data_IF_634516045525
#
_entry.id   IF_634516045525
#
_cell.length_a   1.000
_cell.length_b   1.000
_cell.length_c   1.000
_cell.angle_alpha   90.00
_cell.angle_beta   90.00
_cell.angle_gamma   90.00
#
_symmetry.space_group_name_H-M   'P 1'
#
loop_
_entity.id
_entity.type
_entity.pdbx_description
1 polymer ?
#
# COMPACT_ATOMS: atom_id res chain seq x y z
N UNK A 1 -4.03 24.09 14.01
CA UNK A 1 -4.54 23.41 13.17
C UNK A 1 -5.09 21.79 13.38
N UNK A 2 -5.91 21.23 12.95
CA UNK A 2 -6.16 19.63 13.25
C UNK A 2 -5.70 18.50 12.05
N UNK A 3 -5.49 17.32 11.94
CA UNK A 3 -4.90 16.39 11.51
C UNK A 3 -5.51 16.31 9.96
N UNK A 4 -7.01 16.33 9.27
CA UNK A 4 -7.26 16.49 8.56
C UNK A 4 -7.58 18.25 8.01
N UNK A 5 -7.27 19.41 8.54
CA UNK A 5 -7.42 20.82 8.19
C UNK A 5 -6.53 20.89 7.14
N UNK A 6 -6.47 22.10 5.72
CA UNK A 6 -6.50 22.45 5.09
C UNK A 6 -5.08 23.33 5.50
N UNK A 7 -3.90 23.59 5.30
CA UNK A 7 -3.00 24.51 5.81
C UNK A 7 -3.60 26.11 5.19
N UNK A 8 -3.80 26.39 4.10
CA UNK A 8 -4.32 27.77 3.21
C UNK A 8 -4.94 28.38 4.40
N UNK A 9 -6.14 27.46 5.15
CA UNK A 9 -6.88 28.33 5.84
C UNK A 9 -6.39 28.73 7.24
N UNK A 10 -5.27 28.05 7.76
CA UNK A 10 -4.16 28.11 8.67
C UNK A 10 -3.21 29.38 8.60
N UNK A 11 -2.87 29.77 7.43
CA UNK A 11 -2.30 30.67 6.86
C UNK A 11 -2.86 32.12 6.62
N UNK A 12 -4.02 31.93 6.22
CA UNK A 12 -4.78 33.18 6.26
C UNK A 12 -5.21 33.75 8.15
N UNK A 13 -5.67 32.65 8.64
CA UNK A 13 -5.69 33.13 9.82
C UNK A 13 -4.30 33.25 10.79
N UNK A 14 -3.69 32.78 10.66
CA UNK A 14 -2.32 33.05 10.98
C UNK A 14 -1.91 34.50 10.70
N UNK A 15 -1.71 34.77 9.21
CA UNK A 15 -1.93 36.11 8.29
C UNK A 15 -2.67 37.09 9.33
N UNK A 16 -3.64 37.05 10.01
CA UNK A 16 -4.86 38.01 10.28
C UNK A 16 -4.18 38.23 11.74
N UNK A 17 -3.65 37.16 12.47
CA UNK A 17 -3.22 37.12 13.84
C UNK A 17 -2.42 38.43 13.78
N UNK A 18 -1.15 37.70 13.05
CA UNK A 18 0.49 38.52 12.80
C UNK A 18 0.23 39.87 12.43
N UNK A 19 -0.77 40.40 11.70
CA UNK A 19 -1.27 41.84 11.11
C UNK A 19 -1.21 42.19 12.51
N UNK A 20 -2.00 42.48 13.86
CA UNK A 20 -2.52 42.80 15.01
C UNK A 20 -1.61 42.77 15.96
N UNK A 21 -0.45 42.28 15.35
CA UNK A 21 1.18 42.43 16.25
C UNK A 21 2.27 43.26 16.06
N UNK A 22 2.95 43.81 16.85
CA UNK A 22 3.46 45.44 15.54
C UNK A 22 5.44 45.14 16.08
N UNK A 23 5.56 44.32 16.93
CA UNK A 23 6.82 43.98 17.24
C UNK A 23 7.37 42.73 17.47
N UNK A 24 7.18 41.41 16.60
CA UNK A 24 7.14 40.15 16.76
C UNK A 24 8.29 39.84 16.05
N UNK A 25 9.90 39.28 16.20
CA UNK A 25 10.68 38.74 15.25
C UNK A 25 10.43 37.50 14.19
N UNK A 26 10.60 37.53 12.91
CA UNK A 26 10.37 36.17 12.31
C UNK A 26 10.96 35.11 12.45
N UNK A 27 11.78 34.80 13.64
CA UNK A 27 12.33 33.57 14.29
C UNK A 27 11.00 33.43 15.04
N UNK A 28 10.41 34.00 15.94
CA UNK A 28 9.92 33.82 16.84
C UNK A 28 8.08 33.20 16.03
N UNK A 29 8.12 34.05 15.18
CA UNK A 29 6.61 34.11 13.92
C UNK A 29 6.89 32.76 13.35
N UNK A 30 8.17 31.78 13.01
CA UNK A 30 8.19 30.88 12.50
C UNK A 30 8.15 30.09 13.70
N UNK A 31 8.61 29.58 14.50
CA UNK A 31 8.56 28.85 15.86
C UNK A 31 7.03 28.92 16.72
N UNK A 32 6.20 29.85 16.42
CA UNK A 32 4.65 29.61 16.70
C UNK A 32 4.17 29.28 15.42
N UNK A 33 4.09 29.82 14.34
CA UNK A 33 3.62 29.27 12.94
C UNK A 33 4.02 27.44 12.87
N UNK A 34 4.97 27.05 13.45
CA UNK A 34 5.51 25.24 13.44
C UNK A 34 4.81 24.46 14.69
N UNK A 35 4.59 25.43 15.68
CA UNK A 35 3.68 24.82 16.95
C UNK A 35 2.34 24.63 16.28
N UNK A 36 1.53 25.21 15.45
CA UNK A 36 0.62 24.80 15.16
C UNK A 36 0.09 24.17 13.88
N UNK A 37 1.43 23.69 13.75
CA UNK A 37 0.78 22.66 12.36
C UNK A 37 0.91 21.32 13.17
N UNK A 38 0.33 20.59 12.09
CA UNK A 38 0.03 19.30 12.36
C UNK A 38 1.54 18.28 12.11
N UNK A 39 1.30 17.26 12.97
CA UNK A 39 2.52 16.27 13.56
C UNK A 39 3.11 16.02 11.65
N UNK A 40 1.77 15.17 10.63
CA UNK A 40 2.39 14.76 9.77
C UNK A 40 3.05 15.76 8.46
N UNK A 41 2.75 17.50 8.42
CA UNK A 41 3.30 18.31 7.72
C UNK A 41 4.76 18.19 8.69
N UNK A 42 4.78 18.54 9.86
CA UNK A 42 6.14 18.60 10.85
C UNK A 42 7.35 17.45 10.54
N UNK A 43 6.96 16.05 10.40
CA UNK A 43 7.52 15.19 9.65
C UNK A 43 7.96 15.15 8.78
N UNK A 44 7.36 15.83 7.69
CA UNK A 44 7.66 16.24 6.14
C UNK A 44 8.97 17.47 5.98
N UNK A 45 8.72 18.70 6.76
CA UNK A 45 9.19 19.20 6.91
C UNK A 45 10.99 18.62 7.17
N UNK A 46 10.77 18.26 8.33
CA UNK A 46 11.42 17.77 8.64
C UNK A 46 12.95 16.93 7.61
N UNK A 47 11.97 16.26 7.26
CA UNK A 47 12.73 15.24 5.97
C UNK A 47 12.85 16.48 5.15
N UNK A 48 12.84 17.32 4.93
CA UNK A 48 13.25 18.38 3.57
C UNK A 48 14.87 18.52 3.90
N UNK A 49 15.23 18.77 2.47
CA UNK A 49 16.78 18.84 2.58
C UNK A 49 17.40 20.09 3.05
N UNK A 50 16.58 21.47 2.35
CA UNK A 50 16.93 22.57 2.75
C UNK A 50 16.45 22.95 3.91
N UNK A 51 16.79 23.99 4.56
CA UNK A 51 16.88 24.69 5.84
C UNK A 51 16.27 25.84 5.16
N UNK A 52 14.98 26.27 6.17
CA UNK A 52 13.75 27.12 5.81
C UNK A 52 14.02 28.32 6.73
N UNK A 53 14.59 29.38 6.44
CA UNK A 53 15.28 30.49 7.19
C UNK A 53 13.74 31.53 7.39
N UNK A 54 13.13 31.25 6.59
CA UNK A 54 12.24 32.40 5.75
C UNK A 54 10.85 32.18 6.12
N UNK A 55 10.05 33.27 6.92
CA UNK A 55 8.69 33.24 7.21
C UNK A 55 7.69 32.60 6.41
N UNK A 56 8.14 33.14 5.06
CA UNK A 56 7.32 33.52 3.51
C UNK A 56 7.45 31.81 3.36
N UNK A 57 9.01 31.24 3.31
CA UNK A 57 9.51 30.00 2.41
C UNK A 57 8.46 28.87 3.25
N UNK A 58 8.89 28.78 4.56
CA UNK A 58 8.12 27.97 5.48
C UNK A 58 6.42 27.57 5.51
N UNK A 59 5.91 28.93 5.02
CA UNK A 59 4.26 28.96 4.49
C UNK A 59 4.22 28.32 3.26
N UNK A 60 5.20 28.61 2.13
CA UNK A 60 5.04 28.05 0.90
C UNK A 60 5.04 26.19 0.58
N UNK A 61 6.52 26.41 1.59
CA UNK A 61 6.78 24.80 1.44
C UNK A 61 5.25 24.10 2.24
N UNK A 62 5.45 24.39 3.54
CA UNK A 62 3.81 23.94 4.43
C UNK A 62 2.43 23.53 3.41
N UNK A 63 2.37 24.46 2.42
CA UNK A 63 1.43 24.60 1.64
C UNK A 63 1.31 23.59 0.54
N UNK A 64 2.02 23.21 -0.19
CA UNK A 64 2.98 22.25 -1.26
C UNK A 64 3.01 21.04 -0.94
N UNK A 65 3.57 20.74 0.40
CA UNK A 65 3.26 19.44 0.97
C UNK A 65 1.80 19.41 1.92
N UNK A 66 0.86 19.88 2.07
CA UNK A 66 -0.53 20.19 2.37
C UNK A 66 -1.19 19.47 1.43
N UNK A 67 -1.12 20.11 -0.06
CA UNK A 67 -1.93 20.18 -1.30
C UNK A 67 -1.33 18.53 -1.68
N UNK A 68 0.03 17.98 -2.03
CA UNK A 68 0.45 17.00 -2.11
C UNK A 68 -0.22 15.63 -1.18
N UNK A 69 -0.65 16.00 -0.24
CA UNK A 69 -1.08 14.76 0.79
C UNK A 69 -2.41 15.37 0.73
N UNK A 70 -3.28 16.33 0.57
CA UNK A 70 -4.92 16.28 0.20
C UNK A 70 -4.96 15.32 -1.04
N UNK A 71 -4.30 15.47 -2.48
CA UNK A 71 -4.42 14.92 -3.72
C UNK A 71 -4.20 13.61 -3.72
N UNK A 72 -3.04 13.04 -2.42
CA UNK A 72 -2.53 11.73 -2.70
C UNK A 72 -4.05 10.95 -1.82
N UNK A 73 -4.70 11.67 -0.94
CA UNK A 73 -5.60 11.09 0.12
C UNK A 73 -7.21 10.87 -1.16
N UNK A 74 -7.19 11.78 -1.84
CA UNK A 74 -8.59 11.55 -2.91
C UNK A 74 -8.01 10.57 -3.81
N UNK A 75 -6.56 10.80 -4.09
CA UNK A 75 -6.49 8.90 -5.03
C UNK A 75 -7.03 7.66 -4.35
N UNK A 76 -6.87 7.99 -3.33
CA UNK A 76 -7.06 6.82 -2.08
C UNK A 76 -8.26 6.27 -2.02
N UNK A 77 -9.06 7.46 -2.19
CA UNK A 77 -10.70 7.66 -1.72
C UNK A 77 -11.39 7.08 -3.35
N UNK A 78 -10.69 7.50 -4.14
CA UNK A 78 -10.89 6.36 -5.80
C UNK A 78 -11.06 5.43 -5.69
N UNK A 79 -9.39 4.50 -5.43
CA UNK A 79 -9.31 3.42 -5.29
C UNK A 79 -10.12 2.55 -4.47
N UNK A 80 -10.65 2.96 -3.02
CA UNK A 80 -11.29 1.73 -2.64
C UNK A 80 -12.66 1.86 -2.81
N UNK A 81 -13.06 2.73 -3.75
CA UNK A 81 -14.65 2.96 -4.03
C UNK A 81 -14.93 2.12 -5.07
N UNK A 82 -13.71 1.87 -6.01
CA UNK A 82 -13.84 0.60 -7.30
C UNK A 82 -13.98 -0.79 -6.45
N UNK A 83 -13.98 -1.28 -5.04
CA UNK A 83 -13.79 -2.65 -4.66
C UNK A 83 -14.82 -2.82 -3.75
N UNK A 84 -15.98 -1.69 -3.97
CA UNK A 84 -17.05 -2.22 -3.35
C UNK A 84 -18.26 -2.39 -4.04
N UNK A 85 -18.58 -2.65 -5.52
CA UNK A 85 -19.52 -3.04 -6.29
C UNK A 85 -20.00 -4.93 -6.52
N UNK A 86 -19.27 -5.55 -6.00
CA UNK A 86 -19.31 -6.77 -6.06
C UNK A 86 -19.64 -7.27 -4.88
N UNK A 87 -20.72 -7.10 -4.19
CA UNK A 87 -22.42 -8.15 -3.61
C UNK A 87 -23.25 -7.31 -3.36
N UNK A 88 -24.49 -7.82 -4.19
CA UNK A 88 -25.49 -7.74 -4.00
C UNK A 88 -26.14 -8.75 -5.44
N UNK A 89 -26.13 -9.89 -5.02
CA UNK A 89 -26.46 -10.49 -5.60
C UNK A 89 -27.56 -11.80 -4.87
N UNK A 90 -28.74 -10.81 -4.32
CA UNK A 90 -29.68 -12.09 -3.96
C UNK A 90 -30.22 -12.54 -4.80
N UNK A 91 -30.20 -14.02 -4.65
CA UNK A 91 -30.63 -15.15 -5.65
C UNK A 91 -32.13 -15.33 -5.13
N UNK A 92 -33.21 -15.05 -6.25
CA UNK A 92 -34.55 -15.90 -5.90
C UNK A 92 -34.04 -16.67 -7.11
N UNK A 93 -34.07 -18.18 -7.34
CA UNK A 93 -34.62 -19.53 -7.94
C UNK A 93 -36.00 -19.23 -8.99
N UNK A 94 -35.62 -19.42 -9.92
CA UNK A 94 -36.49 -21.03 -9.62
C UNK A 94 -35.56 -21.64 -11.33
N UNK A 95 -35.20 -23.46 -11.38
CA UNK A 95 -35.59 -24.91 -11.60
C UNK A 95 -35.59 -24.83 -13.18
N UNK A 96 -34.60 -25.34 -13.83
CA UNK A 96 -34.68 -26.23 -14.65
C UNK A 96 -35.39 -26.04 -16.45
N UNK A 97 -34.18 -26.85 -17.08
CA UNK A 97 -34.39 -27.79 -17.89
C UNK A 97 -33.47 -27.85 -18.77
N UNK A 98 -32.99 -28.74 -19.51
CA UNK A 98 -32.23 -29.42 -20.11
C UNK A 98 -31.77 -28.79 -21.63
N UNK A 99 -31.07 -28.72 -22.44
CA UNK A 99 -30.80 -29.31 -23.57
C UNK A 99 -29.04 -29.61 -23.83
N UNK A 100 -28.84 -30.15 -24.36
CA UNK A 100 -26.81 -30.45 -24.62
C UNK A 100 -26.66 -29.92 -25.80
N UNK A 101 -25.30 -28.96 -25.61
CA UNK A 101 -24.31 -29.13 -26.91
C UNK A 101 -23.11 -28.71 -26.31
N UNK A 102 -21.82 -30.02 -26.90
CA UNK A 102 -20.45 -29.72 -26.98
C UNK A 102 -19.80 -28.37 -27.65
N UNK A 103 -18.80 -27.46 -26.55
CA UNK A 103 -17.96 -27.33 -27.27
C UNK A 103 -17.29 -26.49 -26.58
N UNK A 104 -15.92 -27.52 -26.42
CA UNK A 104 -13.76 -27.06 -26.34
C UNK A 104 -13.46 -26.17 -25.67
N UNK A 105 -12.88 -26.46 -24.47
CA UNK A 105 -11.53 -26.06 -23.91
C UNK A 105 -10.90 -25.04 -24.47
N UNK A 106 -11.03 -24.00 -23.91
CA UNK A 106 -9.92 -22.66 -24.60
C UNK A 106 -8.72 -22.41 -23.13
N UNK A 107 -7.87 -23.20 -23.64
CA UNK A 107 -6.44 -23.01 -23.12
C UNK A 107 -6.23 -21.51 -22.81
N UNK A 108 -6.43 -20.00 -22.40
CA UNK A 108 -5.65 -19.53 -22.25
C UNK A 108 -4.94 -19.17 -21.20
N UNK A 109 -3.75 -19.29 -22.22
CA UNK A 109 -1.85 -18.80 -21.57
C UNK A 109 -2.39 -17.10 -21.57
N UNK A 110 -2.14 -16.68 -20.08
CA UNK A 110 -2.03 -15.48 -19.94
C UNK A 110 -0.56 -15.25 -19.37
N UNK A 111 0.21 -14.32 -20.49
CA UNK A 111 1.30 -13.98 -20.30
C UNK A 111 1.81 -13.37 -18.73
N UNK A 112 3.13 -13.05 -18.41
CA UNK A 112 3.69 -13.01 -17.22
C UNK A 112 2.99 -11.55 -16.71
N UNK A 113 2.68 -11.59 -15.20
CA UNK A 113 2.30 -10.28 -14.75
C UNK A 113 4.02 -9.86 -13.85
N UNK A 114 4.05 -8.71 -14.05
CA UNK A 114 5.09 -8.09 -13.07
C UNK A 114 4.61 -8.67 -11.39
N UNK A 115 6.43 -8.99 -11.37
CA UNK A 115 6.20 -10.08 -9.74
C UNK A 115 5.38 -9.31 -8.64
N UNK A 116 5.84 -7.78 -8.84
CA UNK A 116 5.32 -6.97 -7.49
C UNK A 116 3.52 -6.92 -7.42
N UNK A 117 2.97 -7.06 -8.46
CA UNK A 117 1.49 -7.52 -8.58
C UNK A 117 1.11 -9.20 -7.54
N UNK A 118 1.70 -9.84 -6.79
CA UNK A 118 1.69 -10.91 -5.91
C UNK A 118 1.87 -10.93 -4.78
N UNK A 119 2.33 -9.66 -4.16
CA UNK A 119 2.76 -9.42 -2.54
C UNK A 119 1.03 -8.55 -2.28
N UNK A 120 0.79 -9.06 -1.40
CA UNK A 120 -0.47 -8.30 -0.46
C UNK A 120 0.86 -6.94 0.48
N UNK A 121 -0.06 -6.13 0.66
CA UNK A 121 -0.12 -4.69 1.74
C UNK A 121 1.34 -5.03 2.43
N UNK A 122 1.80 -5.97 3.37
CA UNK A 122 2.61 -6.39 3.93
C UNK A 122 3.97 -6.82 3.59
N UNK A 123 4.39 -7.01 2.03
CA UNK A 123 5.29 -8.17 1.41
C UNK A 123 4.84 -9.72 1.98
N UNK A 124 3.92 -9.73 1.64
CA UNK A 124 3.45 -10.96 1.95
C UNK A 124 2.97 -11.95 0.86
N UNK A 125 3.66 -13.35 -0.03
CA UNK A 125 3.17 -13.76 -1.05
C UNK A 125 1.88 -14.07 -0.79
N UNK A 126 0.70 -13.96 -1.53
CA UNK A 126 -0.45 -14.50 -1.96
C UNK A 126 -0.54 -16.01 -1.68
N UNK A 127 -1.39 -16.27 -1.01
CA UNK A 127 -1.12 -18.27 -0.62
C UNK A 127 -1.23 -18.61 -2.37
N UNK A 128 -1.99 -18.19 -3.50
CA UNK A 128 -1.92 -18.87 -5.06
C UNK A 128 -0.52 -18.78 -5.33
N UNK A 129 0.41 -17.49 -4.81
CA UNK A 129 1.60 -17.37 -5.69
C UNK A 129 2.52 -18.33 -4.67
N UNK A 130 2.10 -18.46 -3.32
CA UNK A 130 3.05 -19.84 -2.42
C UNK A 130 2.95 -21.30 -2.91
N UNK A 131 1.54 -21.72 -3.49
CA UNK A 131 1.57 -22.92 -4.01
C UNK A 131 2.06 -22.85 -5.04
N UNK A 132 2.23 -22.03 -6.22
CA UNK A 132 2.66 -22.19 -7.23
C UNK A 132 4.43 -22.09 -7.35
N UNK A 133 5.01 -21.43 -6.38
CA UNK A 133 6.79 -21.83 -5.81
C UNK A 133 6.83 -23.00 -5.44
N UNK A 134 5.73 -23.48 -4.52
CA UNK A 134 5.94 -24.55 -4.16
C UNK A 134 6.23 -26.25 -5.07
N UNK A 135 5.11 -25.61 -6.18
CA UNK A 135 5.07 -26.26 -7.35
C UNK A 135 6.24 -26.52 -8.23
N UNK A 136 7.23 -25.40 -8.22
CA UNK A 136 8.37 -25.02 -9.35
C UNK A 136 9.15 -25.69 -7.91
N UNK A 137 9.30 -26.04 -7.03
CA UNK A 137 10.64 -26.15 -6.15
C UNK A 137 11.25 -24.41 -5.90
N UNK A 138 10.28 -23.28 -6.06
CA UNK A 138 10.75 -22.38 -5.67
C UNK A 138 10.69 -21.90 -4.34
N UNK A 139 11.99 -21.59 -3.34
CA UNK A 139 11.89 -20.62 -2.63
C UNK A 139 10.72 -19.61 -2.22
N UNK A 140 9.84 -19.76 -0.76
CA UNK A 140 8.62 -18.97 -0.52
C UNK A 140 8.61 -17.94 0.25
N UNK A 141 9.98 -17.84 0.93
CA UNK A 141 10.28 -16.41 1.61
C UNK A 141 11.27 -15.44 0.89
N UNK A 142 12.13 -15.50 -0.23
CA UNK A 142 12.70 -14.81 -1.07
C UNK A 142 11.90 -14.61 -2.48
N UNK A 143 13.09 -13.41 -3.43
CA UNK A 143 12.37 -12.75 -4.52
C UNK A 143 12.36 -13.72 -5.57
N UNK A 144 12.30 -15.01 -5.38
CA UNK A 144 12.17 -16.28 -6.06
C UNK A 144 13.14 -16.53 -7.15
N UNK A 145 14.50 -15.82 -6.46
CA UNK A 145 15.61 -16.22 -7.23
C UNK A 145 16.17 -17.55 -7.18
N UNK A 146 16.04 -18.13 -5.25
CA UNK A 146 16.72 -19.71 -5.21
C UNK A 146 15.74 -20.40 -5.02
N UNK A 147 16.40 -21.58 -5.21
CA UNK A 147 15.48 -22.68 -4.86
C UNK A 147 15.00 -23.00 -3.31
N UNK A 148 14.06 -23.61 -3.67
CA UNK A 148 13.55 -24.29 -2.27
C UNK A 148 14.65 -24.42 -1.07
N UNK A 149 15.69 -25.33 -1.75
CA UNK A 149 16.79 -25.51 -0.62
C UNK A 149 18.12 -24.99 -0.41
N UNK A 150 18.30 -23.65 -1.89
CA UNK A 150 18.93 -23.14 -1.28
C UNK A 150 18.60 -21.35 -0.66
N UNK A 151 17.47 -21.65 0.33
CA UNK A 151 16.83 -20.55 0.34
C UNK A 151 17.39 -20.16 2.03
N UNK A 152 18.52 -19.38 2.06
CA UNK A 152 18.86 -18.72 3.38
C UNK A 152 18.63 -18.18 4.33
N UNK A 153 16.84 -17.82 4.18
CA UNK A 153 15.98 -17.23 4.41
C UNK A 153 14.78 -18.17 5.19
N UNK A 154 15.02 -19.19 4.77
CA UNK A 154 14.30 -20.54 5.20
C UNK A 154 14.77 -20.53 7.02
N UNK A 155 13.76 -20.85 7.60
CA UNK A 155 13.80 -21.31 9.31
C UNK A 155 14.05 -22.70 9.24
N UNK A 156 14.84 -23.05 9.86
CA UNK A 156 15.84 -24.33 9.85
C UNK A 156 14.78 -25.40 10.46
N UNK A 157 13.71 -25.07 11.27
CA UNK A 157 12.81 -25.79 12.01
C UNK A 157 11.55 -26.25 11.42
N UNK A 158 11.75 -26.55 10.17
CA UNK A 158 10.78 -26.96 9.49
C UNK A 158 10.97 -28.15 8.21
N UNK A 159 11.85 -29.24 9.21
CA UNK A 159 12.25 -30.27 8.10
C UNK A 159 11.86 -31.51 8.37
N UNK A 160 10.54 -31.71 9.40
CA UNK A 160 9.98 -33.25 9.66
C UNK A 160 8.40 -33.22 8.87
N UNK A 161 8.12 -32.90 7.86
CA UNK A 161 6.88 -33.21 6.81
C UNK A 161 7.05 -32.84 5.65
N UNK A 162 7.95 -33.21 4.99
CA UNK A 162 8.09 -33.87 3.52
C UNK A 162 8.99 -34.96 3.17
N UNK A 163 8.73 -35.75 4.12
CA UNK A 163 9.34 -37.31 3.75
C UNK A 163 8.36 -38.60 4.01
N UNK A 164 7.31 -38.74 3.38
CA UNK A 164 6.61 -39.88 3.56
C UNK A 164 5.41 -39.78 2.65
N UNK A 165 5.81 -40.70 1.19
CA UNK A 165 5.01 -41.40 0.95
C UNK A 165 5.58 -41.67 -0.58
N UNK A 166 6.58 -42.90 -0.48
CA UNK A 166 6.58 -43.24 -1.80
C UNK A 166 5.41 -44.32 -1.68
N UNK A 167 4.50 -44.85 -2.82
CA UNK A 167 4.35 -46.33 -2.65
C UNK A 167 5.59 -47.50 -2.75
N UNK A 168 4.98 -48.16 -2.00
CA UNK A 168 6.19 -49.46 -2.41
C UNK A 168 4.94 -50.14 -3.74
N UNK A 169 5.88 -50.48 -4.44
CA UNK A 169 5.32 -51.33 -5.52
C UNK A 169 5.87 -52.87 -5.59
N UNK A 170 6.02 -53.61 -4.77
CA UNK A 170 6.84 -54.77 -5.10
C UNK A 170 6.11 -55.86 -5.99
N UNK A 171 6.51 -56.70 -6.23
CA UNK A 171 6.21 -58.04 -7.15
C UNK A 171 6.49 -58.12 -8.63
N UNK A 172 7.31 -58.87 -9.21
CA UNK A 172 7.12 -60.29 -9.13
C UNK A 172 8.86 -60.95 -9.86
#
# INVERSE_FOLDING_TARGET
MKEGGHVSLYIADFRSLVSGIRDWGERALIHHFRKGLPFRILEQLASHISRIDSLQDLMDVTLELDTRYHERQKEKSHHQEKKSEASKSNSSHPQNSSSSSHKKKKIFQKRDKPHSSLLIKDFNLMNSEKGRRIKEGICTYGDGKNSLESCFKRPQNKLTQLSGQFPSQGKA
#
